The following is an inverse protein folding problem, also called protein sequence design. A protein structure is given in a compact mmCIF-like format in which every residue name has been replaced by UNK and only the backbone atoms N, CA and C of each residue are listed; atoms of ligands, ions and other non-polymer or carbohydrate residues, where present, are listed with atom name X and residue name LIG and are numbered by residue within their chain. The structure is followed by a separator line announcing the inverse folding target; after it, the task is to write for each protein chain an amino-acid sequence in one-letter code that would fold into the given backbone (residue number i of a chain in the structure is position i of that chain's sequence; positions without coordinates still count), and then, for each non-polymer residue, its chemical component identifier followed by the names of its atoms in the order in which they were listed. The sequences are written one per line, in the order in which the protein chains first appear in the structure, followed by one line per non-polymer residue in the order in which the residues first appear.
data_IF_691657113643
#
_entry.id   IF_691657113643
#
_cell.length_a   1.000
_cell.length_b   1.000
_cell.length_c   1.000
_cell.angle_alpha   90.00
_cell.angle_beta   90.00
_cell.angle_gamma   90.00
#
_symmetry.space_group_name_H-M   'P 1'
#
loop_
_entity.id
_entity.type
_entity.pdbx_description
1 polymer ?
#
# COMPACT_ATOMS: atom_id res chain seq x y z
N UNK A 1 -28.10 -100.04 -11.28
CA UNK A 1 -28.28 -99.76 -9.65
C UNK A 1 -27.24 -98.56 -9.28
N UNK A 2 -28.33 -97.54 -9.04
CA UNK A 2 -27.59 -96.54 -8.13
C UNK A 2 -26.35 -95.07 -8.66
N UNK A 3 -26.59 -94.50 -9.29
CA UNK A 3 -26.13 -93.35 -9.54
C UNK A 3 -25.83 -92.15 -8.45
N UNK A 4 -24.75 -91.94 -8.47
CA UNK A 4 -24.14 -90.65 -7.31
C UNK A 4 -23.57 -89.37 -8.39
N UNK A 5 -24.45 -88.49 -8.73
CA UNK A 5 -23.81 -87.20 -9.34
C UNK A 5 -23.02 -86.51 -8.00
N UNK A 6 -22.13 -86.52 -8.20
CA UNK A 6 -21.39 -85.39 -7.39
C UNK A 6 -21.42 -83.37 -7.77
N UNK A 7 -22.34 -83.16 -7.56
CA UNK A 7 -22.17 -81.76 -7.45
C UNK A 7 -20.94 -80.76 -7.35
N UNK A 8 -20.30 -80.06 -7.83
CA UNK A 8 -19.69 -79.43 -7.71
C UNK A 8 -19.78 -78.10 -7.58
N UNK A 9 -19.86 -77.65 -6.43
CA UNK A 9 -20.28 -76.13 -6.25
C UNK A 9 -18.98 -75.37 -6.40
N UNK A 10 -19.17 -74.77 -8.08
CA UNK A 10 -18.18 -73.75 -8.14
C UNK A 10 -18.22 -72.10 -7.10
N UNK A 11 -17.51 -72.04 -6.28
CA UNK A 11 -17.65 -70.66 -5.23
C UNK A 11 -16.76 -69.76 -6.11
N UNK A 12 -17.83 -68.57 -7.10
CA UNK A 12 -18.22 -67.54 -7.64
C UNK A 12 -17.79 -66.16 -6.11
N UNK A 13 -16.52 -65.75 -6.47
CA UNK A 13 -15.95 -65.05 -5.45
C UNK A 13 -15.51 -63.05 -6.43
N UNK A 14 -17.21 -62.82 -5.96
CA UNK A 14 -17.25 -61.33 -6.61
C UNK A 14 -16.41 -60.34 -5.88
N UNK A 15 -15.20 -60.25 -6.70
CA UNK A 15 -14.44 -59.05 -6.09
C UNK A 15 -15.03 -57.87 -6.10
N UNK A 16 -15.79 -57.17 -5.07
CA UNK A 16 -16.16 -55.45 -4.69
C UNK A 16 -14.82 -54.97 -4.53
N UNK A 17 -14.92 -54.35 -5.85
CA UNK A 17 -13.53 -53.21 -6.43
C UNK A 17 -14.70 -51.98 -5.80
N UNK A 18 -14.48 -51.65 -4.92
CA UNK A 18 -14.69 -50.05 -4.38
C UNK A 18 -13.74 -49.30 -5.03
N UNK A 19 -14.63 -48.03 -5.40
CA UNK A 19 -13.84 -47.38 -6.15
C UNK A 19 -13.19 -45.94 -4.76
N UNK A 20 -11.73 -46.38 -4.79
CA UNK A 20 -10.94 -45.37 -3.65
C UNK A 20 -10.88 -44.11 -4.81
N UNK A 21 -12.26 -43.40 -3.66
CA UNK A 21 -12.53 -41.92 -4.07
C UNK A 21 -11.08 -41.44 -3.36
N UNK A 22 -10.38 -40.52 -4.05
CA UNK A 22 -9.34 -39.89 -3.98
C UNK A 22 -9.72 -38.85 -3.45
N UNK A 23 -10.26 -38.95 -2.25
CA UNK A 23 -10.47 -37.22 -1.69
C UNK A 23 -9.13 -36.25 -2.10
N UNK A 24 -9.70 -35.69 -3.06
CA UNK A 24 -9.09 -34.24 -3.18
C UNK A 24 -8.59 -33.74 -1.47
N UNK A 25 -7.61 -33.68 -1.17
CA UNK A 25 -7.93 -32.61 0.37
C UNK A 25 -7.83 -31.29 -0.69
N UNK A 26 -8.88 -30.85 -0.49
CA UNK A 26 -9.50 -29.32 -0.71
C UNK A 26 -8.73 -29.01 1.13
N UNK A 27 -7.45 -28.00 -0.16
CA UNK A 27 -6.34 -27.71 1.24
C UNK A 27 -7.83 -26.14 1.46
N UNK A 28 -7.91 -26.80 2.82
CA UNK A 28 -8.85 -25.64 3.24
C UNK A 28 -7.28 -24.18 3.31
N UNK A 29 -7.75 -23.30 2.33
CA UNK A 29 -6.39 -22.35 2.89
C UNK A 29 -7.20 -21.43 3.69
N UNK A 30 -6.41 -21.54 4.67
CA UNK A 30 -6.52 -20.99 5.66
C UNK A 30 -6.87 -19.07 5.72
N UNK A 31 -7.97 -18.48 5.59
CA UNK A 31 -8.23 -16.89 5.48
C UNK A 31 -8.04 -16.24 6.52
N UNK A 32 -8.07 -17.12 7.61
CA UNK A 32 -7.57 -16.37 8.96
C UNK A 32 -7.15 -14.97 9.14
N UNK A 33 -6.10 -14.79 8.11
CA UNK A 33 -5.11 -13.67 8.33
C UNK A 33 -5.39 -12.99 6.32
N UNK A 34 -6.02 -13.13 6.02
CA UNK A 34 -6.94 -12.40 4.93
C UNK A 34 -7.82 -12.10 4.43
N UNK A 35 -7.61 -10.03 4.79
CA UNK A 35 -8.92 -9.67 4.08
C UNK A 35 -9.45 -10.03 2.66
N UNK A 36 -10.39 -10.11 2.08
CA UNK A 36 -10.91 -9.87 0.62
C UNK A 36 -12.17 -9.43 0.22
N UNK A 37 -12.46 -9.09 -0.89
CA UNK A 37 -13.96 -8.06 -0.95
C UNK A 37 -13.92 -8.47 -2.79
N UNK A 38 -15.28 -8.53 -3.25
CA UNK A 38 -15.62 -8.70 -4.33
C UNK A 38 -15.84 -7.31 -5.33
N UNK A 39 -15.26 -6.33 -4.69
CA UNK A 39 -15.89 -5.34 -5.22
C UNK A 39 -14.54 -4.12 -4.97
N UNK A 40 -14.18 -3.37 -5.81
CA UNK A 40 -13.22 -2.04 -5.86
C UNK A 40 -13.45 -1.00 -4.67
N UNK A 41 -12.67 -0.73 -3.96
CA UNK A 41 -12.94 0.26 -3.12
C UNK A 41 -13.54 1.68 -3.81
N UNK A 42 -14.99 1.92 -3.24
CA UNK A 42 -15.20 3.25 -3.69
C UNK A 42 -14.99 4.81 -2.88
N UNK A 43 -14.15 4.65 -1.85
CA UNK A 43 -13.86 5.86 -0.28
C UNK A 43 -12.46 5.19 0.02
N UNK A 44 -11.60 5.79 0.65
CA UNK A 44 -10.46 5.67 1.38
C UNK A 44 -10.86 4.62 2.43
N UNK A 45 -11.50 4.74 3.35
CA UNK A 45 -11.69 3.85 4.50
C UNK A 45 -12.19 2.30 3.93
N UNK A 46 -12.49 1.91 2.73
CA UNK A 46 -12.70 0.68 2.30
C UNK A 46 -11.49 0.43 1.27
N UNK A 47 -10.52 1.16 0.89
CA UNK A 47 -8.92 0.61 0.61
C UNK A 47 -7.88 -0.43 1.25
N UNK A 48 -7.42 -1.34 0.66
CA UNK A 48 -6.38 -1.92 1.78
C UNK A 48 -5.15 -0.92 1.44
N UNK A 49 -4.45 -0.62 2.91
CA UNK A 49 -3.26 -0.24 3.70
C UNK A 49 -1.92 -0.86 3.37
N UNK A 50 -1.00 -0.56 2.54
CA UNK A 50 0.17 -1.20 2.68
C UNK A 50 1.62 0.24 3.30
N UNK A 51 2.33 -0.83 3.41
CA UNK A 51 3.46 0.21 4.09
C UNK A 51 4.84 -0.72 4.82
N UNK A 52 5.55 0.26 4.86
CA UNK A 52 7.32 -0.05 4.68
C UNK A 52 7.92 0.67 5.78
N UNK A 53 7.26 1.79 6.77
CA UNK A 53 7.74 2.99 7.67
C UNK A 53 7.79 4.20 6.91
N UNK A 54 8.59 4.29 6.02
CA UNK A 54 9.05 5.53 4.82
C UNK A 54 7.54 5.79 3.99
N UNK A 55 7.32 4.79 3.47
CA UNK A 55 5.71 4.63 2.05
C UNK A 55 5.04 4.37 2.79
N UNK A 56 3.23 4.88 2.96
CA UNK A 56 2.37 4.25 3.07
C UNK A 56 1.48 3.86 1.65
N UNK A 57 0.92 3.18 1.37
CA UNK A 57 -0.32 3.23 0.45
C UNK A 57 -1.60 2.45 0.70
N UNK A 58 -2.64 3.60 -0.26
CA UNK A 58 -4.20 2.83 -0.21
C UNK A 58 -4.54 2.07 -1.36
N UNK A 59 -4.54 1.24 -1.26
CA UNK A 59 -4.63 0.78 -2.84
C UNK A 59 -6.63 0.24 -3.06
N UNK A 60 -6.97 0.87 -3.99
CA UNK A 60 -8.29 1.39 -3.89
C UNK A 60 -8.85 -0.28 -4.73
N UNK A 61 -8.17 -0.83 -5.45
CA UNK A 61 -8.36 -2.20 -6.12
C UNK A 61 -9.12 -1.94 -7.33
N UNK A 62 -9.13 -0.82 -8.16
CA UNK A 62 -9.81 -0.64 -9.18
C UNK A 62 -9.31 -1.54 -10.09
N UNK A 63 -10.29 -1.65 -11.48
CA UNK A 63 -10.02 -2.64 -12.33
C UNK A 63 -9.36 -1.52 -13.29
N UNK A 64 -10.23 -1.04 -14.49
CA UNK A 64 -9.28 -0.31 -15.76
C UNK A 64 -8.52 1.00 -15.28
N UNK A 65 -9.33 1.77 -14.52
CA UNK A 65 -8.32 2.81 -13.29
C UNK A 65 -8.14 2.21 -12.18
N UNK A 66 -7.19 2.04 -11.33
CA UNK A 66 -6.26 2.33 -9.98
C UNK A 66 -6.15 3.38 -9.55
N UNK A 67 -6.39 3.47 -8.67
CA UNK A 67 -5.68 4.53 -7.63
C UNK A 67 -5.11 3.80 -6.31
N UNK A 68 -4.13 4.14 -6.49
CA UNK A 68 -2.92 4.18 -4.82
C UNK A 68 -2.69 5.42 -4.38
N UNK A 69 -3.40 6.08 -3.31
CA UNK A 69 -3.10 7.04 -2.55
C UNK A 69 -1.34 6.88 -1.74
N UNK A 70 -0.37 7.35 -2.08
CA UNK A 70 0.59 7.64 -1.24
C UNK A 70 0.90 8.82 -0.66
N UNK A 71 1.92 7.94 0.77
CA UNK A 71 1.79 9.12 1.88
C UNK A 71 3.51 8.74 2.05
N UNK A 72 4.52 9.57 2.40
CA UNK A 72 5.52 9.73 2.77
C UNK A 72 5.71 10.12 4.38
N UNK A 73 6.52 10.06 5.03
CA UNK A 73 6.42 9.52 6.42
C UNK A 73 7.07 11.05 6.82
N UNK A 74 7.67 11.69 6.12
CA UNK A 74 8.20 13.21 6.33
C UNK A 74 7.66 14.38 5.68
N UNK A 75 6.52 14.12 4.89
CA UNK A 75 5.56 15.05 4.38
C UNK A 75 4.65 15.67 4.75
N UNK A 76 5.02 16.63 5.43
CA UNK A 76 3.90 17.37 6.74
C UNK A 76 3.71 19.17 5.93
N UNK A 77 2.60 19.48 6.41
CA UNK A 77 2.33 21.46 6.48
C UNK A 77 3.37 21.92 6.93
N UNK A 78 3.59 23.07 6.95
CA UNK A 78 4.37 24.26 7.22
C UNK A 78 6.11 23.29 7.03
N UNK A 79 6.72 24.22 8.19
CA UNK A 79 7.76 24.08 7.92
C UNK A 79 8.66 24.21 9.40
N UNK A 80 10.06 24.18 10.02
CA UNK A 80 10.89 24.35 10.88
C UNK A 80 10.23 25.25 12.10
N UNK A 81 9.64 25.73 12.60
CA UNK A 81 9.34 26.71 13.57
C UNK A 81 9.67 26.02 15.12
N UNK A 82 9.14 27.58 16.68
CA UNK A 82 9.03 27.06 17.88
C UNK A 82 8.05 27.38 18.19
N UNK A 83 7.32 26.27 19.00
CA UNK A 83 6.28 25.90 19.66
C UNK A 83 5.73 26.63 20.81
N UNK A 84 7.38 26.99 21.44
CA UNK A 84 7.42 27.02 22.83
C UNK A 84 6.91 28.44 23.19
N UNK A 85 5.88 28.42 24.27
CA UNK A 85 5.40 29.89 24.80
C UNK A 85 6.37 30.52 25.41
N UNK A 86 6.17 31.60 25.90
CA UNK A 86 7.20 32.30 26.43
C UNK A 86 5.81 32.68 27.62
N UNK A 87 4.84 32.52 27.93
CA UNK A 87 4.00 32.72 28.87
C UNK A 87 3.61 31.13 30.05
N UNK A 88 4.23 30.34 28.91
CA UNK A 88 3.56 29.05 30.22
C UNK A 88 4.72 29.23 31.31
N UNK A 89 5.47 29.63 31.48
CA UNK A 89 6.54 29.43 32.97
C UNK A 89 5.58 30.61 34.21
N UNK A 90 5.09 31.83 33.59
CA UNK A 90 4.76 32.28 33.73
C UNK A 90 3.34 32.29 35.03
N UNK A 91 3.36 31.33 34.06
CA UNK A 91 1.36 30.88 34.08
C UNK A 91 1.30 29.71 34.85
N UNK A 92 2.63 28.94 35.18
CA UNK A 92 2.63 27.40 35.92
C UNK A 92 2.24 27.55 36.91
N UNK A 93 2.30 27.94 37.79
CA UNK A 93 2.28 28.30 39.08
C UNK A 93 0.40 28.48 39.34
N UNK A 94 0.05 29.38 38.74
CA UNK A 94 -1.35 29.45 38.41
C UNK A 94 -2.32 28.47 38.28
N UNK A 95 -1.64 27.45 37.60
CA UNK A 95 -2.18 26.20 36.46
C UNK A 95 -2.44 25.10 37.66
N UNK A 96 -1.04 24.87 38.36
CA UNK A 96 -0.79 24.63 39.69
C UNK A 96 -1.64 24.51 41.03
N UNK A 97 -2.03 25.64 41.30
CA UNK A 97 -3.36 26.28 42.18
C UNK A 97 -4.73 25.83 41.33
N UNK A 98 -4.80 26.27 40.48
CA UNK A 98 -6.32 25.76 40.07
C UNK A 98 -6.95 23.93 40.13
N UNK A 99 -5.99 23.72 39.62
CA UNK A 99 -5.55 22.18 40.02
C UNK A 99 -6.02 21.81 40.90
N UNK A 100 -5.36 21.93 41.93
CA UNK A 100 -5.33 21.46 43.35
C UNK A 100 -6.67 22.07 44.18
N UNK A 101 -6.99 23.18 43.86
CA UNK A 101 -8.52 23.68 43.71
C UNK A 101 -9.41 22.63 43.03
N UNK A 102 -9.22 21.96 42.55
CA UNK A 102 -10.30 21.14 42.01
C UNK A 102 -10.98 21.89 40.67
N UNK A 103 -10.17 22.77 40.18
CA UNK A 103 -11.00 23.94 39.27
C UNK A 103 -9.86 23.56 37.75
N UNK A 104 -10.20 22.07 37.37
CA UNK A 104 -9.95 21.74 36.29
C UNK A 104 -10.10 22.08 34.80
N UNK A 105 -11.78 22.80 34.72
CA UNK A 105 -11.76 23.39 33.32
C UNK A 105 -10.87 24.58 33.01
N UNK A 106 -11.04 25.29 34.06
CA UNK A 106 -9.93 26.73 33.91
C UNK A 106 -9.04 26.60 34.34
N UNK A 107 -8.21 25.96 34.61
CA UNK A 107 -6.77 25.23 34.81
C UNK A 107 -6.71 25.02 33.01
N UNK A 108 -7.83 24.21 32.25
CA UNK A 108 -7.73 23.90 30.85
C UNK A 108 -7.76 24.92 30.11
N UNK A 109 -8.56 25.53 29.89
CA UNK A 109 -8.72 27.08 29.52
C UNK A 109 -7.15 27.71 29.65
N UNK A 110 -6.47 28.33 30.55
CA UNK A 110 -5.08 28.83 30.66
C UNK A 110 -4.30 28.23 30.22
N UNK A 111 -4.22 26.69 30.47
CA UNK A 111 -3.25 26.06 29.40
C UNK A 111 -3.40 26.56 28.44
N UNK A 112 -4.31 26.13 27.57
CA UNK A 112 -4.65 25.93 25.94
C UNK A 112 -4.20 27.60 25.57
N UNK A 113 -4.39 28.91 26.66
CA UNK A 113 -4.48 30.45 26.31
C UNK A 113 -3.04 30.52 26.03
N UNK A 114 -2.19 29.68 27.39
CA UNK A 114 -0.56 30.65 27.53
C UNK A 114 0.53 29.36 27.45
N UNK A 115 0.09 27.85 27.23
CA UNK A 115 1.16 26.95 26.98
C UNK A 115 1.16 26.58 25.78
N UNK A 116 -0.28 26.90 24.81
CA UNK A 116 -0.44 26.33 23.58
C UNK A 116 -1.29 26.89 23.12
N UNK A 117 -0.30 28.13 22.54
CA UNK A 117 -1.35 29.69 22.26
C UNK A 117 -1.22 29.23 20.61
N UNK A 118 -0.39 28.13 20.09
CA UNK A 118 -0.12 28.39 18.45
C UNK A 118 1.25 28.66 18.03
N UNK A 119 1.56 28.23 16.86
CA UNK A 119 0.77 27.41 15.84
C UNK A 119 0.74 25.90 16.52
N UNK A 120 -0.31 25.47 16.48
CA UNK A 120 -0.10 24.02 16.94
C UNK A 120 0.58 22.82 16.11
N UNK A 121 1.07 21.73 16.07
CA UNK A 121 1.38 20.80 15.25
C UNK A 121 1.18 20.34 14.10
N UNK A 122 2.12 20.63 13.16
CA UNK A 122 1.97 20.50 11.62
C UNK A 122 1.24 19.07 11.11
N UNK A 123 0.18 19.09 10.20
CA UNK A 123 -0.90 18.32 9.62
C UNK A 123 0.16 17.50 8.94
N UNK A 124 0.02 15.90 8.92
CA UNK A 124 0.32 15.29 8.23
C UNK A 124 -0.31 15.58 6.39
N UNK A 125 0.26 15.29 5.61
CA UNK A 125 -0.32 15.67 3.97
C UNK A 125 -0.40 14.40 3.17
N UNK A 126 -1.26 13.60 2.77
CA UNK A 126 -1.51 12.61 1.29
C UNK A 126 -0.53 13.77 0.56
N UNK A 127 0.74 12.95 -0.21
CA UNK A 127 1.50 13.54 -0.76
C UNK A 127 1.41 12.98 -2.29
N UNK A 128 0.37 11.83 -3.20
CA UNK A 128 0.13 11.66 -4.30
C UNK A 128 -0.58 10.73 -4.65
N UNK A 129 -0.90 10.27 -5.71
CA UNK A 129 -1.91 9.47 -6.12
C UNK A 129 -1.44 8.54 -7.11
N UNK A 130 -0.87 7.19 -7.17
CA UNK A 130 -0.81 6.95 -8.28
C UNK A 130 -1.70 6.12 -9.22
N UNK A 131 -2.38 6.69 -10.69
CA UNK A 131 -2.95 5.90 -11.08
C UNK A 131 -2.09 5.16 -12.63
N UNK A 132 -3.16 4.07 -12.39
CA UNK A 132 -3.03 3.20 -13.44
C UNK A 132 -4.28 2.64 -14.38
N UNK A 133 -4.06 3.45 -15.31
CA UNK A 133 -5.63 3.70 -16.32
C UNK A 133 -5.09 2.06 -17.84
N UNK A 134 -5.73 1.37 -17.87
CA UNK A 134 -5.63 0.53 -18.76
C UNK A 134 -6.78 0.55 -19.79
N UNK A 135 -6.19 0.76 -21.06
CA UNK A 135 -7.09 1.02 -22.11
C UNK A 135 -8.04 -0.17 -23.20
N UNK A 136 -8.08 -1.32 -21.92
CA UNK A 136 -9.14 -2.08 -22.02
C UNK A 136 -10.54 -1.28 -21.72
N UNK A 137 -11.64 -1.98 -22.25
CA UNK A 137 -12.54 -0.74 -22.44
C UNK A 137 -14.23 -2.28 -22.00
N UNK A 138 -13.39 -3.37 -21.96
CA UNK A 138 -14.20 -4.71 -21.46
C UNK A 138 -14.98 -4.25 -20.05
N UNK A 139 -16.16 -4.93 -19.45
CA UNK A 139 -16.63 -5.46 -18.27
C UNK A 139 -15.71 -5.95 -17.63
N UNK A 140 -15.56 -5.75 -16.20
CA UNK A 140 -14.85 -6.63 -15.27
C UNK A 140 -15.45 -7.80 -14.88
N UNK A 141 -15.10 -9.02 -14.97
CA UNK A 141 -15.67 -9.83 -14.16
C UNK A 141 -15.37 -10.99 -13.41
N UNK A 142 -15.39 -11.75 -12.21
CA UNK A 142 -14.51 -12.87 -11.40
C UNK A 142 -13.85 -11.76 -10.18
N UNK A 143 -14.21 -10.58 -10.49
CA UNK A 143 -13.37 -9.30 -9.44
C UNK A 143 -13.26 -10.44 -7.86
N UNK A 144 -11.88 -10.17 -7.88
CA UNK A 144 -11.80 -10.32 -6.02
C UNK A 144 -10.60 -9.20 -5.90
N UNK A 145 -10.63 -8.73 -4.63
CA UNK A 145 -9.21 -7.72 -3.80
C UNK A 145 -8.97 -8.17 -2.80
N UNK A 146 -7.78 -8.91 -2.18
CA UNK A 146 -7.72 -9.15 -0.79
C UNK A 146 -6.11 -8.36 -0.15
N UNK A 147 -5.92 -8.55 0.68
CA UNK A 147 -4.69 -8.26 1.23
C UNK A 147 -4.42 -9.58 2.72
N UNK A 148 -3.14 -9.71 1.90
CA UNK A 148 -2.67 -11.18 2.70
C UNK A 148 -1.86 -10.63 3.73
N UNK A 149 -2.01 -10.69 5.45
CA UNK A 149 -1.50 -10.11 6.25
C UNK A 149 -0.15 -10.86 6.46
N UNK A 150 -0.03 -12.60 6.24
CA UNK A 150 1.03 -13.11 6.33
C UNK A 150 2.53 -12.71 5.55
N UNK A 151 1.98 -11.96 4.54
CA UNK A 151 2.67 -11.30 3.72
C UNK A 151 2.76 -10.01 3.03
N UNK A 152 2.16 -9.42 3.79
CA UNK A 152 1.96 -7.92 3.86
C UNK A 152 1.43 -7.13 1.71
N UNK A 153 1.10 -8.05 1.71
CA UNK A 153 0.80 -8.15 0.06
C UNK A 153 -1.11 -7.73 -0.50
N UNK A 154 -0.97 -6.81 -1.03
CA UNK A 154 -2.19 -6.51 -1.75
C UNK A 154 -2.39 -7.31 -2.94
N UNK A 155 -3.72 -7.86 -3.29
CA UNK A 155 -3.96 -8.46 -4.98
C UNK A 155 -5.07 -8.03 -5.49
N UNK A 156 -5.34 -7.74 -6.69
CA UNK A 156 -6.07 -7.34 -7.27
C UNK A 156 -6.69 -8.54 -8.96
N UNK A 157 -7.39 -9.14 -8.94
CA UNK A 157 -7.48 -10.19 -9.66
C UNK A 157 -9.49 -9.98 -10.37
N UNK A 158 -9.13 -9.97 -11.97
CA UNK A 158 -10.34 -9.81 -12.53
C UNK A 158 -10.14 -10.54 -14.07
N UNK A 159 -11.37 -10.88 -14.56
CA UNK A 159 -11.28 -10.93 -15.86
C UNK A 159 -12.17 -9.80 -16.39
N UNK A 160 -11.10 -9.66 -18.26
CA UNK A 160 -11.98 -8.54 -18.95
C UNK A 160 -11.56 -8.86 -20.06
N UNK A 161 -12.69 -9.12 -21.47
CA UNK A 161 -12.61 -9.61 -22.58
C UNK A 161 -11.59 -11.55 -22.84
N UNK A 162 -11.92 -12.05 -21.73
CA UNK A 162 -11.52 -13.71 -21.53
C UNK A 162 -10.29 -13.53 -20.86
N UNK A 163 -9.62 -12.31 -20.53
CA UNK A 163 -7.90 -12.11 -20.14
C UNK A 163 -8.27 -11.86 -18.53
N UNK A 164 -7.63 -12.91 -17.73
CA UNK A 164 -6.99 -12.74 -16.64
C UNK A 164 -6.35 -11.74 -16.36
N UNK A 165 -6.13 -10.93 -15.53
CA UNK A 165 -5.31 -9.80 -15.02
C UNK A 165 -5.16 -10.16 -13.84
N UNK A 166 -3.98 -9.74 -13.15
CA UNK A 166 -3.73 -10.10 -11.60
C UNK A 166 -2.96 -8.85 -11.44
N UNK A 167 -3.20 -8.28 -10.44
CA UNK A 167 -2.38 -6.71 -10.15
C UNK A 167 -1.96 -6.78 -8.33
N UNK A 168 -0.57 -7.49 -8.45
CA UNK A 168 0.30 -7.38 -6.66
C UNK A 168 0.67 -5.91 -6.16
N UNK A 169 0.33 -5.82 -5.50
CA UNK A 169 1.38 -4.63 -4.84
C UNK A 169 1.29 -4.66 -3.29
N UNK A 170 2.92 -4.15 -2.85
CA UNK A 170 3.34 -4.31 -1.54
C UNK A 170 4.22 -3.24 -1.43
N UNK A 171 4.70 -3.05 -0.32
CA UNK A 171 5.72 -1.49 -0.02
C UNK A 171 6.64 -2.46 0.47
N UNK A 172 7.77 -2.57 -0.23
CA UNK A 172 8.95 -3.36 0.60
C UNK A 172 9.79 -2.76 1.89
N UNK A 173 9.65 -3.52 2.64
CA UNK A 173 11.03 -2.76 4.10
C UNK A 173 12.18 -2.93 3.75
N UNK A 174 12.56 -4.01 2.82
CA UNK A 174 13.94 -4.19 2.71
C UNK A 174 14.58 -2.71 1.82
N UNK A 175 13.73 -2.37 0.92
CA UNK A 175 14.31 -1.67 -0.54
C UNK A 175 13.52 -0.65 -0.04
N UNK A 176 12.75 0.00 0.84
CA UNK A 176 12.12 1.51 0.57
C UNK A 176 11.02 1.89 -0.28
N UNK A 177 10.45 1.05 -1.16
CA UNK A 177 10.13 1.08 -2.24
C UNK A 177 8.76 0.82 -2.04
N UNK A 178 7.65 1.23 -2.80
CA UNK A 178 6.33 0.57 -3.50
C UNK A 178 6.33 -0.46 -4.82
N UNK A 179 5.91 -1.61 -4.97
CA UNK A 179 6.09 -2.42 -6.08
C UNK A 179 4.53 -2.54 -6.06
N UNK A 180 4.31 -2.34 -7.75
CA UNK A 180 3.04 -2.82 -8.19
C UNK A 180 3.28 -3.52 -9.02
N UNK A 181 2.85 -5.24 -9.42
CA UNK A 181 3.36 -6.06 -10.67
C UNK A 181 1.93 -6.40 -11.09
N UNK A 182 1.61 -6.09 -12.05
CA UNK A 182 0.46 -6.27 -13.05
C UNK A 182 0.58 -7.92 -14.42
N UNK A 183 0.00 -8.71 -14.43
CA UNK A 183 0.47 -9.78 -15.45
C UNK A 183 -1.47 -10.06 -15.90
N UNK A 184 -0.91 -10.18 -17.27
CA UNK A 184 -2.06 -10.33 -18.08
C UNK A 184 -1.97 -12.17 -18.61
N UNK A 185 -3.08 -12.94 -18.31
CA UNK A 185 -2.80 -14.13 -18.97
C UNK A 185 -2.48 -14.61 -20.19
N UNK A 186 -2.95 -13.60 -20.80
CA UNK A 186 -2.90 -13.07 -22.60
C UNK A 186 -1.87 -12.50 -22.77
N UNK A 187 -0.64 -13.22 -23.87
CA UNK A 187 0.38 -12.09 -24.54
C UNK A 187 -0.09 -11.27 -25.02
N UNK A 188 0.94 -10.04 -24.73
CA UNK A 188 0.36 -9.19 -25.69
C UNK A 188 -0.80 -7.85 -25.09
N UNK A 189 -2.04 -8.41 -23.89
CA UNK A 189 -2.92 -7.80 -23.75
C UNK A 189 -3.05 -7.35 -22.93
N UNK A 190 -1.69 -6.77 -21.96
CA UNK A 190 -1.41 -5.68 -21.60
C UNK A 190 -1.12 -4.41 -21.51
N UNK A 191 -2.20 -3.14 -21.66
CA UNK A 191 -1.40 -1.90 -22.45
C UNK A 191 -2.30 -0.71 -21.35
N UNK A 192 -1.19 -0.29 -20.74
CA UNK A 192 -1.49 0.74 -19.48
C UNK A 192 -0.87 1.66 -19.80
N UNK A 193 -1.06 3.30 -19.22
CA UNK A 193 -1.03 4.19 -19.04
C UNK A 193 -0.78 4.45 -17.01
N UNK A 194 0.26 5.17 -16.92
CA UNK A 194 0.89 5.46 -15.03
C UNK A 194 0.86 6.84 -15.33
N UNK A 195 0.63 7.32 -14.19
CA UNK A 195 0.59 8.99 -14.16
C UNK A 195 0.54 8.86 -12.48
N UNK A 196 1.04 9.97 -12.06
CA UNK A 196 1.46 10.85 -10.85
C UNK A 196 -0.05 12.31 -10.42
N UNK A 197 -0.57 12.26 -9.60
CA UNK A 197 -1.02 13.80 -9.31
C UNK A 197 -0.84 13.86 -8.20
N UNK A 198 -1.33 14.89 -7.21
CA UNK A 198 -1.57 15.55 -5.91
C UNK A 198 -2.51 16.56 -5.55
N UNK A 199 -3.10 16.56 -4.35
CA UNK A 199 -4.35 17.22 -4.17
C UNK A 199 -3.49 18.71 -3.77
N UNK A 200 -1.96 18.97 -3.91
CA UNK A 200 -1.21 20.09 -3.72
C UNK A 200 -0.50 20.92 -5.01
N UNK A 201 -0.06 21.58 -4.72
CA UNK A 201 0.49 22.47 -5.90
C UNK A 201 1.72 21.56 -6.16
N UNK A 202 1.50 21.23 -7.05
CA UNK A 202 2.41 20.03 -8.00
C UNK A 202 2.84 20.19 -9.29
N UNK A 203 4.14 19.60 -10.12
CA UNK A 203 4.23 19.29 -11.44
C UNK A 203 4.68 18.21 -11.69
N UNK A 204 4.42 17.51 -12.73
CA UNK A 204 4.31 15.91 -13.16
C UNK A 204 5.50 16.66 -14.40
N UNK A 205 6.31 15.16 -14.27
CA UNK A 205 7.23 15.46 -16.05
C UNK A 205 7.68 13.58 -16.61
N UNK A 206 7.50 13.50 -17.92
CA UNK A 206 7.55 12.32 -18.26
C UNK A 206 9.19 12.20 -18.05
N UNK A 207 9.44 10.70 -17.89
CA UNK A 207 11.00 10.19 -17.68
C UNK A 207 10.85 9.42 -18.72
N UNK A 208 12.16 8.63 -19.33
CA UNK A 208 12.66 7.88 -20.21
C UNK A 208 11.45 6.75 -20.01
N UNK A 209 11.53 6.76 -18.50
CA UNK A 209 10.65 4.84 -18.00
C UNK A 209 9.58 5.17 -17.29
N UNK A 210 9.12 6.25 -17.28
CA UNK A 210 7.50 6.40 -16.42
C UNK A 210 7.33 7.79 -16.31
N UNK A 211 6.97 8.18 -14.77
CA UNK A 211 6.44 9.87 -14.63
C UNK A 211 7.29 9.61 -13.59
N UNK A 212 7.42 10.95 -12.99
CA UNK A 212 7.99 12.00 -12.00
C UNK A 212 7.31 12.73 -11.42
N UNK A 213 6.91 13.13 -10.09
CA UNK A 213 6.35 14.36 -10.04
C UNK A 213 6.83 15.10 -8.74
N UNK A 214 6.63 16.47 -8.63
CA UNK A 214 7.34 17.10 -7.42
C UNK A 214 6.26 17.83 -7.16
N UNK A 215 5.99 18.25 -5.47
CA UNK A 215 5.10 18.53 -4.90
C UNK A 215 4.99 19.24 -3.69
N UNK A 216 4.67 20.81 -3.60
CA UNK A 216 4.80 21.63 -2.28
C UNK A 216 3.66 21.13 -1.15
N UNK A 217 4.48 21.33 0.01
CA UNK A 217 3.67 21.11 1.49
C UNK A 217 2.46 22.14 1.60
N UNK A 218 1.57 22.37 2.30
CA UNK A 218 0.87 23.59 2.67
C UNK A 218 1.14 24.62 3.58
N UNK A 219 0.97 25.94 3.39
CA UNK A 219 1.21 26.60 4.35
C UNK A 219 0.03 26.23 5.72
N UNK A 220 0.76 26.50 6.85
CA UNK A 220 -0.76 26.23 8.37
C UNK A 220 -0.24 27.14 9.16
N UNK A 221 -1.03 28.31 9.65
CA UNK A 221 -1.03 28.84 11.24
C UNK A 221 0.06 29.94 11.17
N UNK A 222 0.07 30.45 9.62
CA UNK A 222 1.12 31.39 9.53
C UNK A 222 2.58 30.71 9.25
N UNK A 223 2.78 29.06 9.18
CA UNK A 223 3.96 29.08 9.07
C UNK A 223 3.97 28.62 7.80
N UNK A 224 4.87 28.91 6.77
CA UNK A 224 5.21 28.69 5.37
C UNK A 224 5.62 27.62 5.23
N UNK A 225 5.13 26.81 4.15
CA UNK A 225 5.38 25.97 3.58
C UNK A 225 6.91 25.57 3.29
N UNK A 226 7.49 24.87 3.73
CA UNK A 226 8.92 24.71 3.77
C UNK A 226 9.35 22.97 3.48
N UNK A 227 8.44 21.99 3.25
CA UNK A 227 8.73 21.33 3.30
C UNK A 227 8.44 20.78 1.09
N UNK A 228 8.72 19.96 0.54
CA UNK A 228 8.96 19.50 -1.25
C UNK A 228 8.97 18.48 -0.61
N UNK A 229 8.38 17.11 -1.96
CA UNK A 229 8.54 15.89 -1.99
C UNK A 229 8.57 15.62 -3.62
N UNK A 230 9.61 14.57 -3.72
CA UNK A 230 9.85 14.33 -5.10
C UNK A 230 8.98 12.51 -4.94
N UNK A 231 7.85 12.38 -6.31
CA UNK A 231 7.88 10.74 -6.10
C UNK A 231 8.41 10.81 -7.60
N UNK A 232 8.58 9.27 -8.04
CA UNK A 232 8.76 8.71 -8.99
C UNK A 232 8.07 7.10 -9.33
N UNK A 233 7.64 6.50 -10.42
CA UNK A 233 7.09 6.00 -10.69
C UNK A 233 7.91 5.60 -12.27
N UNK A 234 8.53 4.15 -12.05
CA UNK A 234 9.57 3.38 -12.53
C UNK A 234 8.77 2.45 -13.37
N UNK A 235 8.33 2.51 -14.52
CA UNK A 235 7.67 1.66 -15.43
C UNK A 235 8.40 0.26 -16.49
N UNK A 236 8.39 -1.03 -16.14
CA UNK A 236 8.86 -2.06 -17.08
C UNK A 236 7.73 -2.78 -17.75
N UNK A 237 7.58 -3.47 -18.68
CA UNK A 237 6.58 -3.73 -19.24
C UNK A 237 7.11 -4.38 -20.52
N UNK A 238 6.84 -5.47 -20.97
CA UNK A 238 6.93 -6.55 -22.37
C UNK A 238 5.36 -6.45 -22.79
N UNK A 239 3.99 -5.44 -22.42
CA UNK A 239 2.99 -5.70 -22.55
C UNK A 239 2.01 -6.75 -22.50
N UNK A 240 2.69 -8.04 -21.45
CA UNK A 240 1.65 -8.83 -20.81
C UNK A 240 2.19 -8.78 -19.33
N UNK A 241 3.31 -8.49 -18.93
CA UNK A 241 3.52 -7.71 -17.54
C UNK A 241 4.08 -7.01 -17.43
N UNK A 242 3.45 -5.77 -16.86
CA UNK A 242 4.48 -4.53 -16.17
C UNK A 242 4.03 -4.52 -14.49
N UNK A 243 6.22 -3.66 -14.57
CA UNK A 243 6.54 -3.63 -13.17
C UNK A 243 6.01 -2.16 -12.72
N UNK A 244 5.81 -1.70 -11.50
CA UNK A 244 5.67 -0.29 -11.14
C UNK A 244 6.45 -0.34 -9.95
N UNK A 245 7.48 0.61 -10.12
CA UNK A 245 8.41 1.05 -8.82
C UNK A 245 8.03 2.00 -8.23
N UNK A 246 7.54 2.41 -7.40
CA UNK A 246 6.89 3.76 -7.18
C UNK A 246 8.49 4.10 -5.60
N UNK A 247 9.06 4.98 -5.89
CA UNK A 247 9.87 6.16 -4.84
C UNK A 247 9.01 7.21 -4.47
N UNK A 248 9.24 7.87 -3.40
CA UNK A 248 9.40 9.00 -2.83
C UNK A 248 10.11 9.41 -1.30
N UNK A 249 10.40 10.86 -1.69
CA UNK A 249 10.77 11.15 -0.84
C UNK A 249 10.89 12.73 -0.48
N UNK A 250 11.25 13.51 0.62
CA UNK A 250 11.32 14.53 0.86
C UNK A 250 12.63 15.59 0.72
N UNK A 251 12.37 16.92 1.05
CA UNK A 251 13.92 17.33 1.75
C UNK A 251 14.09 18.06 2.80
N UNK A 252 13.01 16.89 3.66
CA UNK A 252 13.10 16.43 5.41
C UNK A 252 14.52 15.67 5.85
N UNK A 253 15.08 16.45 6.73
CA UNK A 253 16.64 16.20 7.28
C UNK A 253 16.24 16.07 8.48
N UNK A 254 15.58 17.05 9.38
CA UNK A 254 15.60 16.97 11.06
C UNK A 254 14.42 18.30 11.06
N UNK A 255 13.71 18.08 12.22
CA UNK A 255 12.57 18.93 12.82
C UNK A 255 13.15 20.72 12.46
N UNK A 256 14.36 21.16 12.75
CA UNK A 256 15.37 22.16 11.69
C UNK A 256 15.89 22.25 10.67
N UNK A 257 15.71 21.41 9.91
CA UNK A 257 16.49 21.39 8.39
C UNK A 257 15.48 20.38 7.83
N UNK A 258 15.44 21.29 6.23
CA UNK A 258 14.63 21.10 5.20
C UNK A 258 15.94 21.22 4.05
N UNK A 259 16.81 20.91 3.72
CA UNK A 259 17.65 21.43 3.06
C UNK A 259 18.08 19.80 2.27
N UNK A 260 17.15 18.80 2.65
CA UNK A 260 17.62 17.33 2.27
C UNK A 260 17.43 17.29 0.52
N UNK A 261 18.28 16.34 0.03
CA UNK A 261 17.66 16.65 -1.79
C UNK A 261 17.15 15.35 -1.94
N UNK A 262 15.14 15.54 -2.07
CA UNK A 262 14.63 14.56 -2.52
C UNK A 262 15.06 13.47 -4.01
N UNK A 263 15.63 14.41 -4.80
CA UNK A 263 15.53 13.46 -6.04
C UNK A 263 17.15 12.46 -5.88
N UNK A 264 17.95 13.18 -5.18
CA UNK A 264 19.14 11.86 -4.86
C UNK A 264 18.26 10.77 -4.52
N UNK A 265 17.77 11.09 -3.24
CA UNK A 265 17.48 10.07 -2.24
C UNK A 265 16.49 9.27 -3.24
N UNK A 266 15.55 10.06 -4.23
CA UNK A 266 14.64 8.68 -5.21
C UNK A 266 16.17 7.87 -6.01
N UNK A 267 16.65 8.40 -6.53
CA UNK A 267 17.29 7.91 -7.45
C UNK A 267 18.42 6.85 -6.69
N UNK A 268 18.92 6.61 -5.41
CA UNK A 268 19.74 6.29 -4.39
C UNK A 268 18.44 4.77 -4.75
N UNK A 269 17.39 5.14 -4.12
CA UNK A 269 16.25 3.73 -4.00
C UNK A 269 15.51 3.10 -5.64
N UNK A 270 15.53 3.99 -6.19
CA UNK A 270 15.78 2.68 -7.42
C UNK A 270 16.63 2.65 -8.33
N UNK A 271 17.74 3.22 -8.24
CA UNK A 271 19.06 2.33 -8.46
C UNK A 271 19.48 0.97 -7.49
N UNK A 272 19.15 0.74 -6.55
CA UNK A 272 19.24 -0.07 -5.62
C UNK A 272 18.08 -1.55 -6.06
N UNK A 273 17.06 -0.94 -6.82
CA UNK A 273 16.08 -2.35 -7.21
C UNK A 273 16.47 -2.66 -8.72
N UNK A 274 16.63 -1.15 -9.48
CA UNK A 274 16.73 -1.18 -10.70
C UNK A 274 16.93 -2.57 -11.57
N UNK A 275 18.20 -3.25 -11.29
CA UNK A 275 18.58 -4.60 -11.98
C UNK A 275 17.31 -5.71 -11.17
N UNK A 276 16.49 -6.07 -10.47
CA UNK A 276 16.02 -6.64 -9.72
C UNK A 276 14.48 -7.15 -10.36
N UNK A 277 14.61 -8.18 -10.77
CA UNK A 277 13.22 -8.94 -11.06
C UNK A 277 12.04 -9.31 -10.01
N UNK A 278 10.88 -8.53 -10.44
CA UNK A 278 9.85 -8.81 -9.43
C UNK A 278 9.76 -9.85 -8.51
N UNK A 279 9.98 -10.95 -9.08
CA UNK A 279 10.36 -12.33 -8.23
C UNK A 279 11.35 -11.85 -6.86
N UNK A 280 12.17 -11.37 -7.26
CA UNK A 280 13.47 -10.78 -6.44
C UNK A 280 12.90 -9.76 -5.53
N UNK A 281 12.09 -9.04 -6.10
CA UNK A 281 11.49 -7.86 -4.98
C UNK A 281 10.33 -8.52 -4.07
N UNK A 282 9.76 -9.67 -4.41
CA UNK A 282 8.66 -10.07 -3.77
C UNK A 282 9.04 -10.97 -2.45
N UNK A 283 10.20 -11.61 -3.09
CA UNK A 283 11.04 -12.50 -2.12
C UNK A 283 11.37 -11.79 -1.08
N UNK A 284 12.47 -10.70 -1.09
CA UNK A 284 12.70 -9.76 -0.14
C UNK A 284 11.85 -9.22 0.64
N UNK A 285 10.82 -8.63 -0.14
CA UNK A 285 9.56 -8.00 0.41
C UNK A 285 9.36 -8.94 1.53
N UNK A 286 8.82 -10.21 1.08
CA UNK A 286 7.96 -11.27 2.11
C UNK A 286 9.14 -11.52 3.62
N UNK A 287 10.44 -12.04 2.93
CA UNK A 287 11.16 -12.14 4.20
C UNK A 287 11.70 -10.86 4.88
N UNK A 288 11.27 -10.02 4.55
CA UNK A 288 11.89 -8.92 5.81
C UNK A 288 10.91 -8.34 6.47
N UNK A 289 9.43 -8.82 6.46
CA UNK A 289 8.63 -8.17 6.62
C UNK A 289 7.93 -9.18 7.47
N UNK A 290 8.33 -11.05 6.81
CA UNK A 290 7.64 -12.06 8.48
C UNK A 290 9.41 -12.04 9.10
N UNK A 291 10.19 -11.32 9.47
CA UNK A 291 10.95 -11.22 10.82
C UNK A 291 10.60 -9.80 11.66
N UNK A 292 9.45 -9.36 11.43
CA UNK A 292 8.78 -8.48 12.23
C UNK A 292 8.13 -9.08 13.15
#
# INVERSE_FOLDING_TARGET
FMNRNKMILGAWVLGLLFPIEMMAKTSCTDNSTRLWYNAPALQWLEALPIGNSHLGGMVYGGTTDENIQLNEETFWSGGPHNNNSKKSLENLPKVRELIFNGREEEAAALINQTFIPGPHGMRFLPMANLHITMKNQGKAEQFVRNLDLKRAIATTSFVMDGVRYTRTTFASLADGVIVCHIKASRKGALNIDVTLDSPFEHQTQKTPSGVMLKVKGQDQEGIKAALTAECVADVRTDGTEATIIVSAATNFVNYHDVSGNAAQRNADYINKVKLMSYAQLEKRHVEAYQKQ
#
